data_IF_336167513197
#
_entry.id   IF_336167513197
#
_cell.length_a   1.000
_cell.length_b   1.000
_cell.length_c   1.000
_cell.angle_alpha   90.00
_cell.angle_beta   90.00
_cell.angle_gamma   90.00
#
_symmetry.space_group_name_H-M   'P 1'
#
loop_
_entity.id
_entity.type
_entity.pdbx_description
1 polymer ?
#
# COMPACT_ATOMS: atom_id res chain seq x y z
N UNK A 1 -14.68 8.43 13.59
CA UNK A 1 -14.64 7.83 14.51
C UNK A 1 -12.97 7.32 13.97
N UNK A 2 -11.96 7.40 14.11
CA UNK A 2 -10.32 6.91 14.14
C UNK A 2 -9.67 6.27 15.28
N UNK A 3 -9.39 5.12 14.92
CA UNK A 3 -8.72 3.94 15.78
C UNK A 3 -7.09 4.07 15.27
N UNK A 4 -6.27 4.02 16.49
CA UNK A 4 -5.00 3.60 16.40
C UNK A 4 -4.34 2.82 17.02
N UNK A 5 -3.66 2.05 16.54
CA UNK A 5 -2.88 1.39 17.16
C UNK A 5 -1.22 1.25 16.70
N UNK A 6 -0.30 1.59 18.04
CA UNK A 6 0.69 2.21 17.52
C UNK A 6 1.65 0.35 18.06
N UNK A 7 2.45 -0.25 17.25
CA UNK A 7 3.27 -1.15 17.35
C UNK A 7 4.84 -0.99 16.92
N UNK A 8 5.75 -1.51 17.71
CA UNK A 8 7.36 -1.10 17.67
C UNK A 8 7.66 -1.77 16.60
N UNK A 9 7.18 -2.82 15.81
CA UNK A 9 7.37 -3.50 14.95
C UNK A 9 6.64 -3.71 13.50
N UNK A 10 7.12 -3.81 12.41
CA UNK A 10 5.97 -3.98 11.36
C UNK A 10 5.96 -5.13 10.60
N UNK A 11 5.96 -6.39 12.26
CA UNK A 11 5.18 -7.93 11.86
C UNK A 11 3.89 -7.89 11.10
N UNK A 12 3.77 -8.96 10.66
CA UNK A 12 2.27 -9.01 9.77
C UNK A 12 1.40 -9.42 10.50
N UNK A 13 2.03 -10.10 12.02
CA UNK A 13 0.85 -10.43 13.16
C UNK A 13 0.20 -9.09 13.94
N UNK A 14 0.58 -8.19 13.80
CA UNK A 14 0.19 -6.91 14.16
C UNK A 14 -1.14 -6.49 13.69
N UNK A 15 -1.39 -6.32 12.17
CA UNK A 15 -2.88 -6.37 11.71
C UNK A 15 -3.58 -7.28 12.18
N UNK A 16 -2.93 -8.85 11.82
CA UNK A 16 -3.79 -9.66 12.56
C UNK A 16 -4.26 -9.41 13.60
N UNK A 17 -3.61 -9.15 14.60
CA UNK A 17 -4.69 -9.15 15.57
C UNK A 17 -5.44 -7.91 15.90
N UNK A 18 -5.01 -6.68 15.50
CA UNK A 18 -5.44 -5.52 15.41
C UNK A 18 -7.02 -5.38 14.35
N UNK A 19 -7.37 -6.23 13.40
CA UNK A 19 -8.30 -6.78 12.53
C UNK A 19 -9.07 -7.88 12.79
N UNK A 20 -8.55 -8.59 14.41
CA UNK A 20 -9.38 -9.77 14.29
C UNK A 20 -10.89 -9.88 14.02
N UNK A 21 -11.41 -10.48 13.42
CA UNK A 21 -12.95 -10.66 13.18
C UNK A 21 -13.12 -9.74 12.46
N UNK A 22 -12.57 -8.68 11.96
CA UNK A 22 -12.58 -8.59 10.46
C UNK A 22 -13.07 -9.19 9.22
N UNK A 23 -13.81 -8.78 8.14
CA UNK A 23 -14.24 -9.40 7.28
C UNK A 23 -14.84 -8.45 5.56
N UNK A 24 -14.65 -8.45 5.19
CA UNK A 24 -14.89 -7.88 3.56
C UNK A 24 -13.53 -7.01 2.95
N UNK A 25 -13.83 -5.78 2.61
CA UNK A 25 -12.55 -4.76 2.02
C UNK A 25 -12.30 -4.53 2.61
N UNK A 26 -10.48 -4.12 2.40
CA UNK A 26 -9.36 -3.69 3.68
C UNK A 26 -9.13 -2.69 2.63
N UNK A 27 -8.82 -1.61 2.65
CA UNK A 27 -7.79 -0.76 1.75
C UNK A 27 -6.57 -0.08 2.35
N UNK A 28 -5.58 -0.87 1.25
CA UNK A 28 -4.09 -0.61 2.30
C UNK A 28 -3.20 -0.20 0.83
N UNK A 29 -2.14 0.19 1.61
CA UNK A 29 -0.57 0.94 0.66
C UNK A 29 0.10 -0.24 0.02
N UNK A 30 -0.10 -1.33 0.08
CA UNK A 30 0.54 -2.81 -0.40
C UNK A 30 1.22 -4.04 0.12
N UNK A 31 1.43 -3.01 1.75
CA UNK A 31 2.74 -3.78 2.63
C UNK A 31 1.96 -5.34 2.61
N UNK A 32 3.33 -5.95 2.69
CA UNK A 32 2.94 -7.75 2.29
C UNK A 32 2.64 -8.00 3.69
N UNK A 33 2.82 -7.74 5.06
CA UNK A 33 1.99 -8.40 6.27
C UNK A 33 1.06 -8.11 6.27
N UNK A 34 0.09 -7.47 5.46
CA UNK A 34 -1.26 -8.20 5.43
C UNK A 34 -1.97 -8.87 4.83
N UNK A 35 -1.12 -10.02 4.03
CA UNK A 35 -0.89 -11.44 3.47
C UNK A 35 -1.17 -12.39 4.35
N UNK A 36 -0.97 -12.18 5.66
CA UNK A 36 -1.44 -13.16 6.49
C UNK A 36 -3.02 -12.59 7.39
N UNK A 37 -3.91 -11.79 6.27
CA UNK A 37 -5.04 -11.37 6.85
C UNK A 37 -6.07 -12.06 5.73
N UNK A 38 -7.65 -12.66 5.97
CA UNK A 38 -8.21 -13.38 5.71
C UNK A 38 -9.05 -12.11 4.81
N UNK A 39 -9.24 -11.27 4.83
CA UNK A 39 -10.13 -9.95 4.13
C UNK A 39 -9.58 -9.70 2.36
N UNK A 40 -10.29 -9.12 1.74
CA UNK A 40 -10.23 -8.89 0.78
C UNK A 40 -9.26 -7.72 0.32
N UNK A 41 -8.07 -7.34 0.06
CA UNK A 41 -7.49 -6.19 -0.05
C UNK A 41 -7.77 -5.52 -1.19
N UNK A 42 -7.68 -4.21 -1.06
CA UNK A 42 -8.45 -2.96 -2.03
C UNK A 42 -6.61 -2.18 -2.06
N UNK A 43 -6.08 -2.31 -3.19
CA UNK A 43 -4.96 -1.32 -3.07
C UNK A 43 -4.74 0.03 -3.29
N UNK A 44 -4.33 0.58 -2.85
CA UNK A 44 -4.35 2.22 -2.73
C UNK A 44 -3.73 2.86 -3.85
N UNK A 45 -4.50 3.29 -4.83
CA UNK A 45 -4.25 4.14 -6.17
C UNK A 45 -3.30 4.94 -5.67
N UNK A 46 -3.12 5.70 -4.67
CA UNK A 46 -2.12 6.71 -4.41
C UNK A 46 -0.87 5.98 -4.05
N UNK A 47 -0.41 5.02 -3.34
CA UNK A 47 0.85 4.29 -3.71
C UNK A 47 1.06 3.48 -4.30
N UNK A 48 0.46 3.35 -5.57
CA UNK A 48 0.81 2.84 -6.81
C UNK A 48 1.15 3.04 -7.77
N UNK A 49 0.81 4.51 -7.76
CA UNK A 49 1.24 5.64 -9.05
C UNK A 49 2.07 6.30 -8.12
N UNK A 50 2.79 6.47 -6.96
CA UNK A 50 4.55 7.16 -6.49
C UNK A 50 5.32 5.80 -6.92
N UNK A 51 4.76 4.51 -6.89
CA UNK A 51 5.72 3.39 -7.16
C UNK A 51 5.99 3.11 -8.57
N UNK A 52 4.87 3.55 -9.30
CA UNK A 52 5.28 3.88 -10.85
C UNK A 52 6.40 4.71 -11.30
N UNK A 53 5.84 5.89 -10.79
CA UNK A 53 6.84 7.20 -11.07
C UNK A 53 8.29 6.73 -10.35
N UNK A 54 8.56 6.00 -9.47
CA UNK A 54 9.74 5.29 -8.88
C UNK A 54 10.97 4.70 -10.20
N UNK A 55 9.86 3.61 -10.52
CA UNK A 55 10.57 2.95 -11.66
C UNK A 55 11.11 3.66 -12.87
N UNK A 56 10.33 4.84 -13.24
CA UNK A 56 10.97 5.86 -13.89
C UNK A 56 12.48 6.15 -14.30
N UNK A 57 13.33 6.05 -15.06
CA UNK A 57 14.77 6.15 -14.86
C UNK A 57 14.96 7.60 -14.85
N UNK A 58 15.32 8.04 -14.22
CA UNK A 58 16.40 9.33 -14.52
C UNK A 58 16.81 9.74 -15.88
N UNK A 59 17.19 9.00 -16.60
CA UNK A 59 17.85 9.29 -17.94
C UNK A 59 16.15 9.58 -18.73
N UNK A 60 15.47 10.56 -18.45
CA UNK A 60 14.74 10.48 -19.75
C UNK A 60 15.52 10.24 -21.27
N UNK A 61 14.51 9.55 -21.91
CA UNK A 61 15.08 10.07 -23.95
C UNK A 61 15.46 11.22 -24.18
N UNK A 62 16.15 11.67 -25.04
CA UNK A 62 16.42 13.27 -25.01
C UNK A 62 15.31 13.51 -26.09
N UNK A 63 14.21 14.40 -26.06
CA UNK A 63 13.19 14.29 -26.55
C UNK A 63 11.92 13.89 -26.49
N UNK A 64 11.79 12.77 -25.47
CA UNK A 64 10.40 12.49 -24.60
C UNK A 64 9.29 14.12 -24.44
N UNK A 65 8.54 13.71 -25.39
CA UNK A 65 7.45 14.52 -25.25
C UNK A 65 6.67 14.56 -23.56
N UNK A 66 6.57 16.08 -22.92
CA UNK A 66 6.15 15.90 -21.48
C UNK A 66 5.21 14.70 -21.21
N UNK A 67 4.98 14.04 -20.75
CA UNK A 67 3.80 12.98 -20.00
C UNK A 67 2.98 14.14 -19.16
N UNK A 68 1.96 15.09 -19.93
CA UNK A 68 0.62 14.96 -18.48
C UNK A 68 0.23 14.39 -17.79
N UNK A 69 0.43 14.46 -16.92
CA UNK A 69 -0.52 13.58 -15.81
C UNK A 69 -2.09 14.09 -15.59
#
# INVERSE_FOLDING_TARGET
>A
MIFYDYRSSRNGDNPVEYLKGFTGYLHTDGFSGYNKLNATRCGCLAHLRRKFIEVIPDKRANNAPPTHA
#
